data_IF_266327387915
#
_entry.id   IF_266327387915
#
_cell.length_a   1.000
_cell.length_b   1.000
_cell.length_c   1.000
_cell.angle_alpha   90.00
_cell.angle_beta   90.00
_cell.angle_gamma   90.00
#
_symmetry.space_group_name_H-M   'P 1'
#
loop_
_entity.id
_entity.type
_entity.pdbx_description
1 polymer ?
#
# COMPACT_ATOMS: atom_id res chain seq x y z
N UNK A 1 -54.97 24.16 -29.11
CA UNK A 1 -54.00 22.94 -29.15
C UNK A 1 -53.11 23.36 -28.85
N UNK A 2 -52.75 22.93 -27.60
CA UNK A 2 -50.91 22.94 -26.89
C UNK A 2 -50.38 21.93 -27.11
N UNK A 3 -48.79 21.90 -28.08
CA UNK A 3 -48.17 20.69 -28.07
C UNK A 3 -47.04 20.61 -26.90
N UNK A 4 -47.36 19.78 -25.99
CA UNK A 4 -46.54 20.35 -25.13
C UNK A 4 -44.98 18.94 -25.61
N UNK A 5 -43.88 19.12 -25.67
CA UNK A 5 -42.77 18.36 -26.52
C UNK A 5 -42.12 17.91 -25.38
N UNK A 6 -42.00 16.69 -25.02
CA UNK A 6 -41.56 16.08 -24.03
C UNK A 6 -39.63 15.95 -24.64
N UNK A 7 -38.76 16.81 -24.05
CA UNK A 7 -37.46 16.41 -24.12
C UNK A 7 -36.88 15.34 -23.31
N UNK A 8 -36.95 13.66 -24.04
CA UNK A 8 -36.30 12.74 -23.02
C UNK A 8 -34.47 12.95 -22.98
N UNK A 9 -34.17 13.73 -21.76
CA UNK A 9 -32.64 13.37 -21.48
C UNK A 9 -31.87 12.27 -21.50
N UNK A 10 -31.29 11.72 -22.02
CA UNK A 10 -30.71 10.03 -22.17
C UNK A 10 -29.03 10.91 -21.47
N UNK A 11 -29.42 10.61 -20.29
CA UNK A 11 -27.96 10.71 -19.34
C UNK A 11 -26.79 9.35 -19.39
N UNK A 12 -26.18 9.28 -20.62
CA UNK A 12 -25.05 8.41 -21.02
C UNK A 12 -24.72 8.09 -19.80
N UNK A 13 -25.15 6.93 -18.94
CA UNK A 13 -23.96 6.50 -18.00
C UNK A 13 -22.92 6.06 -18.41
N UNK A 14 -21.62 6.54 -18.62
CA UNK A 14 -20.34 6.01 -18.66
C UNK A 14 -19.90 5.13 -17.33
N UNK A 15 -20.27 4.14 -17.63
CA UNK A 15 -19.42 3.14 -16.58
C UNK A 15 -18.38 2.87 -16.42
N UNK A 16 -17.34 4.13 -16.30
CA UNK A 16 -15.64 3.67 -16.32
C UNK A 16 -15.50 2.18 -15.32
N UNK A 17 -15.23 1.18 -15.76
CA UNK A 17 -14.67 -0.04 -15.38
C UNK A 17 -13.53 0.17 -15.23
N UNK A 18 -12.85 0.84 -13.98
CA UNK A 18 -11.75 1.01 -14.22
C UNK A 18 -10.79 -0.05 -13.27
N UNK A 19 -11.41 -0.84 -12.90
CA UNK A 19 -10.86 -2.13 -11.45
C UNK A 19 -9.47 -2.85 -11.85
N UNK A 20 -9.62 -2.99 -13.35
CA UNK A 20 -8.25 -3.63 -13.51
C UNK A 20 -6.88 -3.36 -14.04
N UNK A 21 -6.82 -2.34 -14.07
CA UNK A 21 -5.39 -1.26 -15.11
C UNK A 21 -4.76 -0.61 -13.83
N UNK A 22 -5.73 0.03 -12.64
CA UNK A 22 -5.08 0.75 -11.24
C UNK A 22 -3.81 -0.32 -10.61
N UNK A 23 -4.90 -1.93 -11.09
CA UNK A 23 -3.89 -3.07 -9.73
C UNK A 23 -2.75 -3.19 -10.53
N UNK A 24 -2.87 -3.80 -11.76
CA UNK A 24 -1.70 -4.01 -12.84
C UNK A 24 -0.79 -2.57 -12.40
N UNK A 25 -1.25 -1.31 -12.14
CA UNK A 25 -0.15 -0.66 -12.10
C UNK A 25 0.50 -0.83 -10.99
N UNK A 26 0.12 -0.90 -9.73
CA UNK A 26 0.95 -0.66 -8.42
C UNK A 26 1.94 -2.13 -8.77
N UNK A 27 1.23 -3.23 -8.67
CA UNK A 27 2.39 -4.04 -9.29
C UNK A 27 3.33 -4.17 -10.07
N UNK A 28 3.35 -3.27 -11.27
CA UNK A 28 4.69 -2.85 -12.02
C UNK A 28 5.09 -1.45 -11.57
N UNK A 29 4.83 -0.82 -10.91
CA UNK A 29 5.63 0.47 -10.00
C UNK A 29 6.45 -0.67 -8.71
N UNK A 30 5.66 -1.35 -8.46
CA UNK A 30 6.70 -2.49 -7.02
C UNK A 30 7.73 -3.01 -8.03
N UNK A 31 7.10 -3.83 -8.82
CA UNK A 31 8.67 -4.80 -9.87
C UNK A 31 9.23 -3.49 -10.25
N UNK A 32 9.18 -2.32 -10.60
CA UNK A 32 10.31 -1.13 -10.46
C UNK A 32 11.18 -0.73 -9.93
N UNK A 33 10.83 -1.52 -8.50
CA UNK A 33 11.25 -0.30 -7.68
C UNK A 33 13.20 -1.74 -7.19
N UNK A 34 12.28 -2.81 -7.66
CA UNK A 34 13.32 -4.15 -7.28
C UNK A 34 14.79 -3.84 -8.56
N UNK A 35 14.68 -2.86 -9.54
CA UNK A 35 16.12 -2.83 -10.12
C UNK A 35 16.57 -1.65 -9.62
N UNK A 36 16.79 -0.86 -8.42
CA UNK A 36 17.22 0.15 -8.03
C UNK A 36 17.77 -0.52 -6.55
N UNK A 37 19.05 -0.21 -6.38
CA UNK A 37 19.68 -0.64 -5.21
C UNK A 37 19.65 0.29 -3.70
N UNK A 38 19.11 -0.48 -3.08
CA UNK A 38 18.08 -0.10 -1.78
C UNK A 38 19.22 -0.69 -0.75
N UNK A 39 19.73 -0.28 0.57
CA UNK A 39 20.22 -0.57 1.51
C UNK A 39 19.29 -0.43 2.43
N UNK A 40 19.11 -1.59 3.46
CA UNK A 40 17.76 -1.54 4.75
C UNK A 40 18.33 -0.64 5.66
N UNK A 41 17.54 0.56 6.14
CA UNK A 41 18.06 1.48 6.67
C UNK A 41 16.84 1.76 7.38
N UNK A 42 16.75 1.65 9.30
CA UNK A 42 14.98 1.80 9.68
C UNK A 42 15.79 3.15 10.72
N UNK A 43 16.64 3.40 10.19
CA UNK A 43 16.90 5.30 10.82
C UNK A 43 15.69 6.06 11.27
N UNK A 44 15.79 6.84 11.53
CA UNK A 44 14.86 7.93 11.70
C UNK A 44 15.52 8.89 10.94
N UNK A 45 14.77 9.47 9.37
CA UNK A 45 14.69 10.86 8.86
C UNK A 45 14.10 11.96 8.99
N UNK A 46 14.94 13.29 8.81
CA UNK A 46 13.99 14.30 8.53
C UNK A 46 13.72 14.55 7.13
N UNK A 47 12.50 14.69 6.34
CA UNK A 47 11.62 14.73 5.35
C UNK A 47 10.94 15.85 4.80
N UNK A 48 11.18 16.42 3.56
CA UNK A 48 10.47 17.37 3.41
C UNK A 48 8.72 16.95 3.59
N UNK A 49 7.85 17.76 3.31
CA UNK A 49 6.80 17.19 3.35
C UNK A 49 5.31 18.75 2.74
N UNK A 50 4.80 18.43 1.99
CA UNK A 50 4.51 16.78 1.21
C UNK A 50 5.48 16.01 0.36
N UNK A 51 5.44 15.02 -0.20
CA UNK A 51 6.45 14.73 -0.91
C UNK A 51 7.40 13.62 -0.64
N UNK A 52 8.00 14.21 0.54
CA UNK A 52 9.12 13.59 1.10
C UNK A 52 9.37 12.37 0.80
N UNK A 53 10.56 12.02 1.10
CA UNK A 53 11.25 10.72 0.96
C UNK A 53 12.65 10.59 2.07
N UNK A 54 12.96 9.12 2.39
CA UNK A 54 14.04 8.59 2.83
C UNK A 54 15.13 9.07 1.73
N UNK A 55 16.36 8.69 1.47
CA UNK A 55 17.71 9.10 0.83
C UNK A 55 17.47 7.44 -0.42
N UNK A 56 17.25 7.81 -1.59
CA UNK A 56 16.95 6.76 -2.44
C UNK A 56 17.48 5.40 -2.34
N UNK A 57 18.79 5.31 -1.78
CA UNK A 57 19.49 3.99 -1.81
C UNK A 57 19.01 3.35 -0.59
N UNK A 58 18.04 4.21 0.47
CA UNK A 58 17.71 3.34 1.76
C UNK A 58 16.37 3.67 2.20
N UNK A 59 16.12 2.34 3.05
CA UNK A 59 14.85 2.53 3.24
C UNK A 59 14.60 1.25 3.98
N UNK A 60 13.06 0.46 3.94
CA UNK A 60 12.60 -0.15 5.09
C UNK A 60 11.39 -0.89 4.19
N UNK A 61 10.61 -1.92 4.35
CA UNK A 61 9.16 -2.54 3.85
C UNK A 61 8.41 -1.74 3.88
N UNK A 62 8.17 -0.59 4.65
CA UNK A 62 6.83 0.16 3.90
C UNK A 62 7.41 1.34 3.11
N UNK A 63 8.73 1.70 2.97
CA UNK A 63 9.26 2.62 1.76
C UNK A 63 8.83 1.94 0.62
N UNK A 64 8.73 0.69 0.47
CA UNK A 64 8.71 0.33 -0.65
C UNK A 64 7.03 0.47 -1.12
N UNK A 65 6.03 0.87 -0.21
CA UNK A 65 4.70 0.65 -0.58
C UNK A 65 4.55 2.17 -0.51
N UNK A 66 5.13 2.91 -0.28
CA UNK A 66 5.19 4.44 -0.11
C UNK A 66 5.80 4.96 -2.23
N UNK A 67 6.63 4.31 -2.32
CA UNK A 67 7.66 4.64 -3.51
C UNK A 67 6.67 3.95 -4.56
N UNK A 68 6.14 3.03 -4.08
CA UNK A 68 5.02 2.51 -5.31
C UNK A 68 3.87 3.31 -5.75
N UNK A 69 3.26 3.97 -4.66
CA UNK A 69 2.05 4.11 -4.75
C UNK A 69 2.60 5.73 -5.41
N UNK A 70 3.76 6.31 -4.97
CA UNK A 70 4.06 7.91 -5.68
C UNK A 70 4.48 7.42 -7.10
N UNK A 71 4.98 6.53 -7.45
CA UNK A 71 4.97 6.61 -9.12
C UNK A 71 3.49 6.32 -9.67
N UNK A 72 2.66 5.64 -9.05
CA UNK A 72 1.23 6.29 -9.55
C UNK A 72 0.70 7.61 -8.90
N UNK A 73 1.25 8.60 -8.38
CA UNK A 73 0.82 10.02 -8.13
C UNK A 73 -0.05 9.89 -6.61
N UNK A 74 0.31 9.35 -5.91
CA UNK A 74 -0.24 9.09 -4.62
C UNK A 74 0.53 9.27 -3.70
N UNK A 75 0.91 10.38 -2.80
CA UNK A 75 1.76 10.66 -1.73
C UNK A 75 0.72 10.10 -0.29
N UNK A 76 1.39 8.93 -0.39
CA UNK A 76 1.11 8.20 1.15
C UNK A 76 1.53 8.76 2.41
N UNK A 77 2.62 9.30 1.98
CA UNK A 77 2.97 10.69 3.71
C UNK A 77 2.46 12.00 4.12
N UNK A 78 1.55 12.04 2.95
CA UNK A 78 0.57 13.38 3.29
C UNK A 78 -0.83 12.30 3.57
N UNK A 79 -1.20 11.35 2.97
CA UNK A 79 -2.43 11.31 3.01
C UNK A 79 -2.90 10.25 4.52
N UNK A 80 -1.44 9.14 4.89
CA UNK A 80 -1.36 8.94 6.25
C UNK A 80 -1.55 9.86 6.97
N UNK A 81 -0.77 10.87 7.20
CA UNK A 81 -0.33 12.43 8.71
C UNK A 81 -1.97 12.97 8.51
N UNK A 82 -2.81 13.20 7.53
CA UNK A 82 -3.68 13.98 7.26
C UNK A 82 -4.55 13.32 8.18
N UNK A 83 -4.54 12.03 7.86
CA UNK A 83 -6.27 10.79 8.51
C UNK A 83 -5.48 11.16 9.90
N UNK A 84 -4.31 10.63 10.41
CA UNK A 84 -4.20 10.27 11.37
C UNK A 84 -4.18 11.76 12.39
N UNK A 85 -3.86 13.02 11.82
CA UNK A 85 -3.94 14.17 12.49
C UNK A 85 -5.38 14.80 12.94
N UNK A 86 -6.11 14.23 11.99
CA UNK A 86 -7.78 14.39 12.34
C UNK A 86 -8.09 13.46 13.20
N UNK A 87 -7.79 12.26 13.19
CA UNK A 87 -7.99 10.89 14.00
C UNK A 87 -7.08 10.41 14.88
N UNK A 88 -6.13 11.03 15.91
CA UNK A 88 -5.05 10.29 15.98
C UNK A 88 -4.89 9.33 17.48
N UNK A 89 -6.19 9.59 18.34
CA UNK A 89 -6.40 8.14 18.92
C UNK A 89 -7.20 7.20 18.65
N UNK A 90 -7.33 7.20 17.21
CA UNK A 90 -7.79 6.05 16.56
C UNK A 90 -6.65 4.73 15.97
N UNK A 91 -5.55 5.61 16.05
CA UNK A 91 -3.94 5.26 15.55
C UNK A 91 -3.33 4.42 16.94
N UNK A 92 -2.76 3.52 16.49
CA UNK A 92 -1.94 2.80 17.40
C UNK A 92 -0.82 3.85 18.26
N UNK A 93 -0.56 3.50 19.83
CA UNK A 93 0.24 4.37 20.32
C UNK A 93 1.59 4.27 21.08
N UNK A 94 1.98 2.72 20.42
CA UNK A 94 3.08 2.02 20.82
C UNK A 94 4.83 2.62 20.78
N UNK A 95 4.21 3.73 20.63
CA UNK A 95 5.47 4.65 20.18
C UNK A 95 5.96 5.73 20.94
N UNK A 96 5.32 5.92 22.05
CA UNK A 96 5.17 7.03 22.65
C UNK A 96 4.59 8.48 22.11
N UNK A 97 4.28 8.83 20.89
CA UNK A 97 4.47 9.83 20.72
C UNK A 97 2.86 10.50 21.20
N UNK A 98 2.95 12.04 21.40
CA UNK A 98 1.44 12.71 21.56
C UNK A 98 1.15 13.12 20.83
N UNK A 99 1.24 13.19 19.63
CA UNK A 99 1.28 14.18 17.89
C UNK A 99 1.46 13.42 17.12
N UNK A 100 1.02 13.72 15.95
CA UNK A 100 1.82 13.28 14.76
C UNK A 100 2.66 13.50 14.25
N UNK A 101 3.68 12.64 13.33
CA UNK A 101 5.03 13.07 12.76
C UNK A 101 5.14 12.42 11.18
N UNK A 102 5.13 13.65 10.84
CA UNK A 102 4.96 13.92 9.16
C UNK A 102 6.19 13.21 8.82
N UNK A 103 7.27 12.80 9.35
CA UNK A 103 8.46 12.37 9.07
C UNK A 103 8.53 10.80 8.95
N UNK A 104 7.49 10.04 9.92
CA UNK A 104 7.75 8.58 10.03
C UNK A 104 6.35 8.06 10.04
N UNK A 105 5.35 8.69 10.42
CA UNK A 105 3.74 8.28 10.69
C UNK A 105 3.25 7.58 8.88
N UNK A 106 3.65 7.72 7.97
CA UNK A 106 3.30 6.78 6.74
C UNK A 106 4.68 5.27 6.67
N UNK A 107 5.60 5.58 7.46
CA UNK A 107 6.87 4.35 7.82
C UNK A 107 6.30 3.63 8.80
N UNK A 108 5.37 3.43 9.24
CA UNK A 108 4.98 2.65 10.09
C UNK A 108 4.15 1.51 9.69
N UNK A 109 3.89 0.28 9.99
CA UNK A 109 2.97 -0.95 8.94
C UNK A 109 1.92 -0.70 10.01
N UNK A 110 1.65 -0.93 11.35
CA UNK A 110 0.08 -0.50 11.95
C UNK A 110 -0.31 0.90 11.58
N UNK A 111 0.42 1.55 11.20
CA UNK A 111 -0.12 2.79 10.87
C UNK A 111 -0.70 2.77 9.02
N UNK A 112 -0.37 2.51 8.09
CA UNK A 112 -0.15 1.95 6.82
C UNK A 112 -1.98 1.05 7.07
N UNK A 113 -1.57 0.07 8.03
CA UNK A 113 -2.74 -1.03 7.93
C UNK A 113 -3.80 -0.40 8.95
N UNK A 114 -3.91 0.95 9.76
CA UNK A 114 -4.74 1.44 10.72
C UNK A 114 -5.78 2.30 9.41
N UNK A 115 -4.69 3.22 8.88
CA UNK A 115 -5.54 3.96 7.64
C UNK A 115 -5.90 3.11 6.14
N UNK A 116 -5.61 2.12 5.78
CA UNK A 116 -6.09 1.36 5.17
C UNK A 116 -7.60 1.08 5.38
N UNK A 117 -8.01 0.63 6.64
CA UNK A 117 -8.79 -0.05 7.37
C UNK A 117 -9.99 1.14 7.42
N UNK A 118 -9.54 2.24 7.58
CA UNK A 118 -9.81 3.80 8.10
C UNK A 118 -10.55 4.33 6.26
N UNK A 119 -9.88 4.03 5.30
CA UNK A 119 -10.80 4.05 3.77
C UNK A 119 -10.94 2.93 3.43
N UNK A 120 -11.61 2.04 4.15
CA UNK A 120 -12.87 0.72 3.89
C UNK A 120 -11.73 -0.32 2.68
N UNK A 121 -10.40 -0.21 2.79
CA UNK A 121 -9.38 -0.96 1.85
C UNK A 121 -9.40 -2.26 2.06
N UNK A 122 -10.06 -2.67 3.39
CA UNK A 122 -9.53 -4.43 3.80
C UNK A 122 -10.02 -5.14 2.88
N UNK A 123 -9.60 -6.40 2.94
CA UNK A 123 -9.88 -7.47 2.45
C UNK A 123 -9.92 -8.58 3.33
N UNK A 124 -10.90 -9.86 2.81
CA UNK A 124 -10.34 -11.31 3.56
C UNK A 124 -9.07 -11.81 3.74
N UNK A 125 -8.67 -12.17 5.07
CA UNK A 125 -7.36 -13.20 4.98
C UNK A 125 -7.96 -14.36 4.75
N UNK A 126 -7.62 -15.12 4.20
CA UNK A 126 -7.85 -16.81 3.36
C UNK A 126 -6.73 -17.61 3.02
N UNK A 127 -6.58 -18.42 3.03
CA UNK A 127 -5.75 -19.90 2.88
C UNK A 127 -5.87 -19.91 1.51
N UNK A 128 -6.80 -18.96 0.69
CA UNK A 128 -7.20 -19.03 -0.97
C UNK A 128 -6.11 -18.50 -1.47
N UNK A 129 -5.17 -19.04 -2.13
CA UNK A 129 -4.01 -18.22 -2.76
C UNK A 129 -4.82 -17.29 -3.97
N UNK A 130 -5.52 -18.30 -4.84
CA UNK A 130 -6.88 -16.88 -5.60
C UNK A 130 -7.30 -15.75 -5.40
N UNK A 131 -7.40 -15.61 -3.77
CA UNK A 131 -7.82 -14.15 -2.82
C UNK A 131 -6.73 -13.17 -3.12
N UNK A 132 -5.58 -13.40 -3.13
CA UNK A 132 -4.83 -12.53 -3.15
C UNK A 132 -4.06 -11.55 -4.83
N UNK A 133 -4.73 -10.87 -5.22
CA UNK A 133 -4.37 -10.19 -6.54
C UNK A 133 -2.79 -9.65 -6.77
N UNK A 134 -2.79 -9.13 -7.95
CA UNK A 134 -1.34 -8.02 -8.04
C UNK A 134 -2.05 -6.58 -7.68
N UNK A 135 -1.06 -5.95 -7.11
CA UNK A 135 -1.79 -4.78 -6.19
C UNK A 135 -2.12 -4.75 -4.96
N UNK A 136 -2.54 -5.78 -4.46
CA UNK A 136 -2.46 -6.20 -3.39
C UNK A 136 -1.37 -5.85 -2.08
N UNK A 137 -1.86 -5.41 -1.26
CA UNK A 137 -0.96 -5.34 -0.02
C UNK A 137 -1.19 -6.23 1.24
N UNK A 138 -0.34 -6.57 1.28
CA UNK A 138 0.23 -7.53 2.72
C UNK A 138 0.84 -7.73 3.92
N UNK A 139 0.28 -7.82 5.28
CA UNK A 139 0.80 -7.50 6.34
C UNK A 139 1.13 -8.68 7.02
N UNK A 140 2.09 -8.91 7.45
CA UNK A 140 2.77 -9.84 8.27
C UNK A 140 3.01 -9.84 9.65
N UNK A 141 2.94 -10.42 10.45
CA UNK A 141 3.99 -10.78 11.63
C UNK A 141 5.12 -11.31 11.85
N UNK A 142 5.61 -10.82 12.36
CA UNK A 142 7.19 -11.97 12.46
C UNK A 142 7.30 -12.76 13.35
N UNK A 143 6.63 -12.07 14.42
CA UNK A 143 6.84 -12.51 15.96
C UNK A 143 7.56 -11.56 16.34
N UNK A 144 7.56 -11.61 17.71
CA UNK A 144 8.18 -10.77 18.28
C UNK A 144 7.61 -9.63 18.50
N UNK A 145 6.75 -9.04 18.40
CA UNK A 145 6.34 -7.96 17.86
C UNK A 145 6.65 -7.18 16.39
N UNK A 146 7.63 -7.80 15.90
CA UNK A 146 7.79 -7.41 14.33
C UNK A 146 6.84 -7.08 13.60
N UNK A 147 6.42 -6.44 12.46
CA UNK A 147 5.95 -6.12 11.63
C UNK A 147 6.06 -6.03 10.08
N UNK A 148 5.78 -6.28 8.94
CA UNK A 148 6.74 -7.13 7.92
C UNK A 148 5.27 -6.10 7.06
N UNK A 149 5.25 -5.33 5.93
CA UNK A 149 4.78 -5.24 4.57
C UNK A 149 5.05 -5.78 3.31
N UNK A 150 4.52 -5.74 2.26
CA UNK A 150 4.73 -5.77 1.11
C UNK A 150 3.22 -5.56 -0.26
N UNK A 151 4.03 -5.78 -1.42
CA UNK A 151 2.97 -5.70 -2.37
C UNK A 151 2.57 -7.02 -3.61
N UNK A 152 1.47 -7.91 -3.52
CA UNK A 152 1.19 -8.78 -4.22
C UNK A 152 1.36 -8.05 -5.93
N UNK A 153 2.52 -9.00 -6.40
CA UNK A 153 2.87 -8.29 -8.37
C UNK A 153 2.74 -9.67 -8.89
N UNK A 154 2.33 -9.16 -10.60
CA UNK A 154 1.88 -10.05 -11.84
C UNK A 154 3.06 -10.64 -11.70
N UNK A 155 4.34 -11.40 -11.13
CA UNK A 155 5.22 -12.34 -11.42
C UNK A 155 4.96 -13.54 -10.53
N UNK A 156 4.40 -15.37 -11.44
CA UNK A 156 4.70 -16.06 -10.63
C UNK A 156 5.78 -16.91 -10.01
N UNK A 157 5.39 -17.44 -8.55
CA UNK A 157 6.72 -18.44 -8.14
C UNK A 157 6.99 -19.63 -9.19
N UNK A 158 8.01 -20.01 -9.49
CA UNK A 158 8.59 -20.97 -10.27
C UNK A 158 7.10 -22.57 -10.53
N UNK A 159 6.46 -22.48 -9.44
CA UNK A 159 5.34 -23.79 -9.50
C UNK A 159 4.18 -22.87 -10.19
N UNK A 160 4.17 -21.52 -10.83
CA UNK A 160 3.27 -21.08 -11.34
C UNK A 160 1.91 -20.47 -10.42
N UNK A 161 1.88 -21.13 -9.22
CA UNK A 161 0.40 -21.08 -8.52
C UNK A 161 0.58 -19.23 -7.67
N UNK A 162 1.37 -19.29 -7.20
CA UNK A 162 1.36 -18.07 -6.33
C UNK A 162 1.99 -16.84 -6.90
N UNK A 163 1.41 -15.88 -6.88
CA UNK A 163 2.05 -14.44 -6.96
C UNK A 163 3.01 -14.08 -6.19
N UNK A 164 4.27 -13.72 -6.61
CA UNK A 164 5.15 -12.77 -5.71
C UNK A 164 4.75 -11.93 -5.00
N UNK A 165 5.69 -11.65 -3.86
CA UNK A 165 5.98 -10.34 -3.07
C UNK A 165 7.02 -9.27 -3.39
N UNK A 166 6.63 -8.37 -3.88
CA UNK A 166 7.92 -7.03 -3.79
C UNK A 166 7.65 -6.36 -2.38
N UNK A 167 9.02 -6.48 -1.52
CA UNK A 167 8.86 -5.98 -0.21
C UNK A 167 10.45 -5.60 -0.05
N UNK A 168 10.79 -4.85 1.33
CA UNK A 168 12.40 -4.93 1.79
C UNK A 168 12.44 -5.19 2.90
N UNK A 169 13.72 -5.88 3.20
CA UNK A 169 13.81 -7.05 4.10
C UNK A 169 15.26 -7.29 4.35
N UNK A 170 16.07 -7.32 5.55
CA UNK A 170 17.71 -7.48 5.41
C UNK A 170 18.49 -6.82 4.61
N UNK A 171 18.42 -7.75 3.50
CA UNK A 171 19.71 -7.14 2.20
C UNK A 171 18.89 -6.17 0.98
N UNK A 172 17.93 -5.86 1.14
CA UNK A 172 16.97 -4.72 0.52
C UNK A 172 16.01 -5.01 -0.31
N UNK A 173 15.41 -4.43 -0.96
CA UNK A 173 13.72 -4.96 -1.81
C UNK A 173 14.29 -5.95 -2.40
N UNK A 174 13.17 -7.22 -2.49
CA UNK A 174 13.82 -8.02 -2.96
C UNK A 174 12.30 -8.68 -3.76
N UNK A 175 12.08 -9.69 -4.68
CA UNK A 175 10.95 -10.42 -5.51
C UNK A 175 11.35 -11.58 -4.61
N UNK A 176 10.46 -12.08 -3.91
CA UNK A 176 10.17 -13.65 -2.71
C UNK A 176 8.76 -13.78 -3.37
N UNK A 177 8.69 -15.65 -2.69
CA UNK A 177 7.46 -16.56 -2.49
C UNK A 177 7.24 -16.27 -1.36
N UNK A 178 7.26 -15.46 -0.42
CA UNK A 178 6.47 -15.52 0.77
C UNK A 178 5.44 -14.90 1.22
N UNK A 179 4.63 -14.72 0.89
CA UNK A 179 3.29 -14.71 0.98
C UNK A 179 2.57 -15.12 2.53
N UNK A 180 2.93 -16.68 2.28
CA UNK A 180 2.17 -17.55 3.40
C UNK A 180 3.25 -18.01 4.14
N UNK A 181 4.51 -17.65 4.36
CA UNK A 181 5.65 -17.63 4.90
C UNK A 181 5.79 -17.66 6.14
N UNK A 182 4.91 -16.15 6.53
CA UNK A 182 4.64 -15.72 7.85
C UNK A 182 2.73 -15.40 8.18
N UNK A 183 2.82 -15.74 9.52
CA UNK A 183 1.44 -15.03 9.80
C UNK A 183 0.96 -13.90 9.35
N UNK A 184 -0.25 -13.62 8.32
CA UNK A 184 -0.96 -12.57 7.87
C UNK A 184 -1.46 -12.03 8.83
N UNK A 185 -1.78 -10.61 9.17
CA UNK A 185 -2.32 -10.09 9.89
C UNK A 185 -2.85 -8.43 9.40
N UNK A 186 -2.75 -8.27 8.45
CA UNK A 186 -3.42 -7.83 7.01
C UNK A 186 -3.46 -7.99 5.69
N UNK A 187 -4.66 -7.75 4.95
CA UNK A 187 -4.43 -8.04 3.64
C UNK A 187 -5.61 -6.49 2.88
N UNK A 188 -5.02 -5.51 2.18
CA UNK A 188 -6.02 -4.48 1.73
C UNK A 188 -5.99 -4.60 0.16
N UNK A 189 -6.63 -3.60 -0.59
CA UNK A 189 -6.34 -3.21 -1.82
C UNK A 189 -7.24 -1.52 -1.59
N UNK A 190 -6.02 -1.24 -1.53
CA UNK A 190 -6.29 0.96 -1.35
C UNK A 190 -6.34 1.31 -3.07
N UNK A 191 -7.30 1.46 -3.23
CA UNK A 191 -7.86 2.41 -5.00
C UNK A 191 -6.69 4.02 -4.77
N UNK A 192 -6.42 4.15 -6.05
CA UNK A 192 -5.69 5.91 -5.71
C UNK A 192 -7.07 6.51 -6.54
#
# INVERSE_FOLDING_TARGET
MKKILFFLFVASLSCFSQNSTDSFALSNAALSLTKQNVSYDPSYFSIDYPNGDVPSDKGVCTDVIIRAYRKLGVDLQKEVHEDMKANFSLYPQNWGLRNTDKNIDHRRVPNLMTFFKRKGAEKPITANLKDYLPGDIVCWSLGGGLTHIGIVVNKKASNGKRNLIVHNIGAGQVLEDCLFKYKIIGHYRFKN
#
